data_IF_244662147664
#
_entry.id   IF_244662147664
#
_cell.length_a   1.000
_cell.length_b   1.000
_cell.length_c   1.000
_cell.angle_alpha   90.00
_cell.angle_beta   90.00
_cell.angle_gamma   90.00
#
_symmetry.space_group_name_H-M   'P 1'
#
loop_
_entity.id
_entity.type
_entity.pdbx_description
1 polymer ?
#
# COMPACT_ATOMS: atom_id res chain seq x y z
N UNK A 1 0.69 -1.81 -26.45
CA UNK A 1 0.84 -2.58 -25.11
C UNK A 1 1.69 -3.10 -24.77
N UNK A 2 2.31 -3.31 -23.69
CA UNK A 2 3.78 -4.05 -23.70
C UNK A 2 3.04 -5.02 -22.79
N UNK A 3 2.96 -6.43 -23.05
CA UNK A 3 1.94 -7.35 -22.09
C UNK A 3 3.82 -7.87 -21.64
N UNK A 4 3.69 -7.39 -20.18
CA UNK A 4 4.45 -7.81 -18.82
C UNK A 4 3.30 -8.86 -18.29
N UNK A 5 4.07 -10.25 -18.82
CA UNK A 5 3.05 -11.10 -18.28
C UNK A 5 3.14 -11.17 -17.03
N UNK A 6 4.00 -10.68 -15.95
CA UNK A 6 4.47 -11.07 -14.60
C UNK A 6 4.73 -9.73 -14.12
N UNK A 7 3.80 -9.10 -12.91
CA UNK A 7 4.86 -8.24 -12.25
C UNK A 7 4.87 -8.96 -11.11
N UNK A 8 6.58 -8.29 -10.03
CA UNK A 8 6.89 -8.89 -9.45
C UNK A 8 6.63 -8.00 -7.75
N UNK A 9 6.08 -8.47 -7.25
CA UNK A 9 5.71 -7.81 -5.60
C UNK A 9 6.66 -7.95 -4.34
N UNK A 10 7.45 -7.27 -3.78
CA UNK A 10 7.36 -7.11 -2.71
C UNK A 10 6.57 -6.38 -1.32
N UNK A 11 6.64 -7.39 -0.61
CA UNK A 11 5.70 -6.59 0.78
C UNK A 11 6.85 -6.16 1.60
N UNK A 12 6.40 -4.67 2.45
CA UNK A 12 7.96 -4.44 2.76
C UNK A 12 7.62 -4.31 4.18
N UNK A 13 6.21 -5.03 5.03
CA UNK A 13 5.90 -4.46 6.72
C UNK A 13 6.07 -6.40 7.06
N UNK A 14 6.67 -6.81 8.10
CA UNK A 14 6.67 -7.71 8.65
C UNK A 14 4.78 -8.06 9.11
N UNK A 15 4.40 -7.07 9.64
CA UNK A 15 3.48 -7.32 9.93
C UNK A 15 2.29 -7.88 9.12
N UNK A 16 2.18 -7.52 7.54
CA UNK A 16 1.67 -8.63 6.62
C UNK A 16 1.44 -9.99 6.85
N UNK A 17 3.05 -10.29 6.77
CA UNK A 17 3.47 -12.11 6.91
C UNK A 17 3.25 -12.51 8.42
N UNK A 18 2.95 -11.65 9.23
CA UNK A 18 2.33 -12.13 10.52
C UNK A 18 0.94 -12.66 10.83
N UNK A 19 0.15 -12.15 9.63
CA UNK A 19 -1.34 -12.17 9.72
C UNK A 19 -1.46 -13.21 8.57
N UNK A 20 -0.66 -13.54 7.04
CA UNK A 20 -0.39 -13.81 6.22
C UNK A 20 -0.49 -15.87 6.97
N UNK A 21 0.67 -15.58 8.07
CA UNK A 21 0.88 -16.97 8.61
C UNK A 21 -0.36 -17.67 9.80
N UNK A 22 -0.72 -16.19 10.57
CA UNK A 22 -1.92 -16.69 11.80
C UNK A 22 -1.56 -16.16 13.05
N UNK A 23 0.26 -15.76 12.95
CA UNK A 23 0.39 -15.29 14.11
C UNK A 23 -0.73 -13.97 14.40
N UNK A 24 -1.23 -13.21 14.08
CA UNK A 24 -2.13 -12.06 14.39
C UNK A 24 -3.16 -12.10 13.44
N UNK A 25 -3.93 -11.02 13.02
CA UNK A 25 -5.14 -10.51 12.40
C UNK A 25 -4.15 -10.02 11.80
N UNK A 26 -4.43 -9.99 10.00
CA UNK A 26 -4.06 -9.63 8.77
C UNK A 26 -4.04 -8.11 8.63
N UNK A 27 -3.12 -7.55 8.60
CA UNK A 27 -3.03 -6.28 8.34
C UNK A 27 -3.86 -5.26 7.39
N UNK A 28 -3.97 -4.03 7.61
CA UNK A 28 -5.12 -3.46 6.84
C UNK A 28 -4.65 -2.30 6.46
N UNK A 29 -3.53 -1.76 6.85
CA UNK A 29 -2.51 -1.14 5.82
C UNK A 29 -0.66 -1.71 5.80
N UNK A 30 -0.31 -1.60 4.14
CA UNK A 30 0.67 -2.09 3.91
C UNK A 30 1.14 -1.77 2.71
N UNK A 31 2.36 -1.58 2.52
CA UNK A 31 3.10 -1.18 1.71
C UNK A 31 4.05 -2.39 0.64
N UNK A 32 3.81 -2.18 -0.85
CA UNK A 32 4.01 -2.86 -1.47
C UNK A 32 5.05 -2.05 -2.90
N UNK A 33 6.26 -2.66 -2.80
CA UNK A 33 7.31 -2.54 -4.26
C UNK A 33 6.56 -2.86 -5.54
N UNK A 34 6.67 -2.66 -6.65
CA UNK A 34 6.85 -3.33 -8.01
C UNK A 34 8.33 -3.45 -8.76
N UNK A 35 8.34 -4.17 -9.49
CA UNK A 35 9.55 -4.59 -10.20
C UNK A 35 8.80 -5.27 -11.44
N UNK A 36 9.45 -5.26 -12.74
CA UNK A 36 9.08 -6.40 -13.90
C UNK A 36 9.86 -7.15 -13.84
N UNK A 37 11.44 -7.48 -12.75
CA UNK A 37 12.14 -8.70 -12.54
C UNK A 37 11.93 -9.85 -11.60
N UNK A 38 12.42 -10.45 -10.62
CA UNK A 38 12.71 -11.18 -9.94
C UNK A 38 13.85 -10.67 -8.94
N UNK A 39 14.73 -10.50 -9.70
CA UNK A 39 16.08 -10.11 -9.34
C UNK A 39 15.81 -8.65 -8.87
N UNK A 40 14.73 -7.91 -8.70
CA UNK A 40 14.47 -6.55 -8.00
C UNK A 40 15.30 -5.16 -8.83
N UNK A 41 15.85 -5.34 -10.24
CA UNK A 41 16.85 -4.47 -10.75
C UNK A 41 15.71 -3.55 -12.02
N UNK A 42 14.73 -3.76 -12.30
CA UNK A 42 13.57 -2.87 -12.91
C UNK A 42 12.60 -2.25 -12.22
N UNK A 43 12.44 -1.40 -11.28
CA UNK A 43 11.51 -0.65 -10.19
C UNK A 43 10.40 -0.46 -11.18
N UNK A 44 9.00 -0.28 -11.27
CA UNK A 44 8.27 0.34 -11.43
C UNK A 44 7.19 1.24 -10.60
N UNK A 45 7.16 1.30 -9.39
CA UNK A 45 6.25 2.11 -8.59
C UNK A 45 6.50 1.34 -6.96
N UNK A 46 5.94 2.18 -6.20
CA UNK A 46 6.17 2.06 -5.20
C UNK A 46 4.47 2.20 -4.17
N UNK A 47 3.79 1.74 -3.68
CA UNK A 47 2.37 2.29 -3.21
C UNK A 47 2.47 1.22 -1.98
N UNK A 48 1.31 2.40 -1.03
CA UNK A 48 0.98 1.89 0.06
C UNK A 48 -0.65 1.18 -0.46
N UNK A 49 -1.61 0.60 0.56
CA UNK A 49 -2.42 -0.38 0.57
C UNK A 49 -3.20 -0.16 1.84
N UNK A 50 -4.19 0.87 1.85
CA UNK A 50 -5.11 1.08 2.93
C UNK A 50 -6.61 0.34 2.61
N UNK A 51 -7.26 -0.52 3.16
CA UNK A 51 -8.48 -1.24 3.39
C UNK A 51 -9.41 0.27 3.81
N UNK A 52 -10.62 0.27 3.65
CA UNK A 52 -11.62 0.88 4.05
C UNK A 52 -11.59 0.53 5.41
N UNK A 53 -11.53 -0.80 6.20
CA UNK A 53 -11.74 -1.24 7.89
C UNK A 53 -10.36 0.15 8.28
N UNK A 54 -9.26 0.09 7.70
CA UNK A 54 -8.29 0.80 8.08
C UNK A 54 -8.46 2.42 8.41
N UNK A 55 -9.12 2.71 7.24
CA UNK A 55 -9.34 4.03 6.79
C UNK A 55 -10.48 4.30 8.14
N UNK A 56 -11.33 3.71 8.48
CA UNK A 56 -12.84 3.66 9.82
C UNK A 56 -11.91 4.03 10.59
N UNK A 57 -10.86 3.02 11.09
CA UNK A 57 -10.07 2.62 12.27
C UNK A 57 -9.37 3.96 12.39
N UNK A 58 -8.81 5.24 11.53
CA UNK A 58 -7.89 6.03 11.45
C UNK A 58 -8.79 7.29 11.98
N UNK A 59 -9.87 7.32 11.50
CA UNK A 59 -11.25 8.33 12.03
C UNK A 59 -11.69 8.40 13.09
N UNK A 60 -12.02 6.75 13.59
CA UNK A 60 -12.53 6.59 14.76
C UNK A 60 -11.17 6.79 16.44
N UNK A 61 -10.27 6.71 16.12
CA UNK A 61 -9.00 6.19 17.00
C UNK A 61 -8.15 7.06 17.17
N UNK A 62 -7.58 7.88 15.90
CA UNK A 62 -5.89 7.88 15.76
C UNK A 62 -5.62 9.50 15.08
N UNK A 63 -6.92 10.12 14.70
CA UNK A 63 -6.83 11.47 14.44
C UNK A 63 -7.64 12.47 15.42
N UNK A 64 -6.46 13.55 15.88
CA UNK A 64 -7.11 14.61 16.58
C UNK A 64 -7.73 15.43 15.43
N UNK A 65 -9.34 14.67 15.74
CA UNK A 65 -9.77 15.96 14.62
C UNK A 65 -10.39 17.48 15.40
N UNK A 66 -8.52 17.97 14.80
CA UNK A 66 -8.25 19.32 15.40
C UNK A 66 -8.27 20.11 13.91
N UNK A 67 -8.20 21.54 13.52
CA UNK A 67 -8.56 22.32 12.28
C UNK A 67 -7.40 21.73 11.30
N UNK A 68 -6.31 21.37 11.73
CA UNK A 68 -5.18 20.87 10.43
C UNK A 68 -5.23 19.33 9.87
N UNK A 69 -6.24 18.83 10.09
CA UNK A 69 -6.48 17.41 9.08
C UNK A 69 -7.74 17.26 8.65
N UNK A 70 -8.84 18.33 9.06
CA UNK A 70 -10.08 18.13 9.00
C UNK A 70 -10.00 17.64 7.24
N UNK A 71 -9.18 18.38 6.08
CA UNK A 71 -9.06 18.15 4.40
C UNK A 71 -8.73 16.55 4.59
N UNK A 72 -8.21 15.82 5.21
CA UNK A 72 -7.90 14.65 5.11
C UNK A 72 -8.72 14.32 5.57
N UNK A 73 -9.42 13.85 6.83
CA UNK A 73 -10.53 13.40 7.23
C UNK A 73 -11.98 13.26 6.17
N UNK A 74 -12.18 14.38 5.49
CA UNK A 74 -13.43 14.78 4.92
C UNK A 74 -12.71 13.91 3.42
N UNK A 75 -11.78 13.74 2.93
CA UNK A 75 -11.61 12.86 1.70
C UNK A 75 -11.38 11.75 2.55
N UNK A 76 -11.21 11.19 3.47
CA UNK A 76 -11.75 9.65 3.98
C UNK A 76 -13.11 9.54 4.15
N UNK A 77 -14.08 10.44 4.67
CA UNK A 77 -15.41 10.02 5.10
C UNK A 77 -15.90 10.67 3.48
N UNK A 78 -15.55 11.09 2.33
CA UNK A 78 -16.22 11.08 1.47
C UNK A 78 -16.02 9.89 0.40
N UNK A 79 -14.48 9.17 0.31
CA UNK A 79 -14.84 7.90 -0.09
C UNK A 79 -15.49 6.57 0.80
N UNK A 80 -14.98 7.05 1.84
CA UNK A 80 -16.55 6.05 2.93
C UNK A 80 -17.33 5.73 2.34
N UNK A 81 -18.18 6.69 2.08
CA UNK A 81 -19.76 7.10 2.12
C UNK A 81 -19.63 7.12 0.04
N UNK A 82 -18.92 7.41 -0.56
CA UNK A 82 -19.05 7.57 -1.80
C UNK A 82 -19.32 6.03 -2.90
N UNK A 83 -19.69 6.07 -3.55
CA UNK A 83 -19.60 4.85 -4.81
C UNK A 83 -18.62 3.99 -5.48
N UNK A 84 -17.30 5.31 -5.07
CA UNK A 84 -16.36 4.52 -5.55
C UNK A 84 -15.42 3.29 -4.84
N UNK A 85 -15.24 2.40 -5.18
CA UNK A 85 -14.34 1.13 -4.82
C UNK A 85 -12.92 1.60 -4.28
N UNK A 86 -12.32 1.95 -5.01
CA UNK A 86 -10.88 2.44 -5.01
C UNK A 86 -10.48 3.66 -5.33
N UNK A 87 -10.00 4.48 -4.35
CA UNK A 87 -9.44 5.96 -4.55
C UNK A 87 -8.04 5.85 -4.48
N UNK A 88 -6.93 7.40 -5.16
CA UNK A 88 -5.95 7.10 -4.95
C UNK A 88 -5.50 8.12 -4.41
N UNK A 89 -5.29 8.58 -3.21
CA UNK A 89 -4.58 9.09 -2.46
C UNK A 89 -3.27 9.71 -2.59
N UNK A 90 -2.99 10.91 -2.91
CA UNK A 90 -1.41 11.45 -3.60
C UNK A 90 -1.03 12.75 -2.66
N UNK A 91 0.60 11.88 -2.24
CA UNK A 91 1.28 13.10 -1.63
C UNK A 91 2.13 13.44 -2.41
N UNK A 92 1.85 15.09 -2.21
CA UNK A 92 2.94 15.54 -3.43
C UNK A 92 4.43 16.13 -2.74
N UNK A 93 5.46 16.56 -2.99
CA UNK A 93 6.31 16.71 -2.76
C UNK A 93 6.41 18.04 -1.61
N UNK A 94 6.73 18.28 0.01
CA UNK A 94 6.81 19.38 0.52
C UNK A 94 7.55 20.86 0.60
N UNK A 95 8.68 20.24 0.10
CA UNK A 95 10.19 20.79 -0.18
C UNK A 95 10.86 20.46 -1.24
N UNK A 96 12.11 21.02 -1.37
CA UNK A 96 13.20 20.69 -2.53
C UNK A 96 13.56 19.64 -2.41
N UNK A 97 13.69 18.70 -1.02
CA UNK A 97 14.02 17.70 -1.20
C UNK A 97 13.24 16.52 -1.85
N UNK A 98 12.03 16.34 -1.01
CA UNK A 98 11.06 15.76 -1.61
C UNK A 98 10.46 15.83 -3.47
N UNK A 99 11.03 16.98 -3.98
CA UNK A 99 11.10 17.04 -5.71
C UNK A 99 11.89 15.73 -5.89
N UNK A 100 12.82 15.25 -5.79
CA UNK A 100 13.75 14.31 -5.93
C UNK A 100 13.13 12.92 -5.95
N UNK A 101 12.33 12.59 -4.68
CA UNK A 101 11.58 11.31 -4.69
C UNK A 101 10.26 11.09 -5.40
N UNK A 102 10.06 12.06 -6.23
CA UNK A 102 8.89 11.86 -7.27
C UNK A 102 8.59 10.39 -7.99
N UNK A 103 7.75 9.80 -7.86
CA UNK A 103 7.53 8.71 -9.01
C UNK A 103 7.74 8.38 -9.80
N UNK A 104 8.11 7.42 -10.35
CA UNK A 104 9.09 7.63 -11.60
C UNK A 104 8.00 7.30 -13.02
N UNK A 105 6.87 6.84 -13.00
CA UNK A 105 6.22 6.10 -13.41
C UNK A 105 5.00 7.63 -13.42
N UNK A 106 3.88 7.33 -14.34
CA UNK A 106 3.06 8.60 -14.61
C UNK A 106 1.93 8.60 -13.47
N UNK A 107 2.01 9.78 -13.50
CA UNK A 107 0.82 10.35 -12.10
C UNK A 107 0.16 11.92 -12.61
N UNK A 108 -0.47 11.68 -11.78
CA UNK A 108 -1.03 13.05 -11.91
C UNK A 108 -0.48 14.52 -10.92
N UNK A 109 0.31 15.44 -11.63
CA UNK A 109 0.54 16.68 -11.17
C UNK A 109 -0.37 17.76 -10.43
N UNK A 110 0.85 18.08 -9.04
CA UNK A 110 0.09 19.14 -8.48
C UNK A 110 0.28 20.41 -9.09
N UNK A 111 0.07 21.51 -8.65
CA UNK A 111 -0.35 23.03 -9.43
C UNK A 111 1.14 23.97 -9.75
N UNK A 112 2.16 23.17 -9.04
CA UNK A 112 3.50 23.47 -9.54
C UNK A 112 4.07 22.54 -10.23
N UNK A 113 3.50 21.50 -11.27
CA UNK A 113 4.15 20.56 -11.85
C UNK A 113 4.98 19.68 -11.49
N UNK A 114 4.61 19.07 -10.42
CA UNK A 114 4.91 18.07 -9.44
C UNK A 114 4.45 16.51 -9.68
N UNK A 115 4.63 15.56 -10.12
CA UNK A 115 4.58 14.81 -9.25
C UNK A 115 4.62 13.71 -8.45
N UNK A 116 3.71 13.09 -7.43
CA UNK A 116 3.65 12.50 -6.22
C UNK A 116 4.70 12.11 -5.78
N UNK A 117 5.16 12.19 -4.77
CA UNK A 117 6.42 11.13 -4.01
C UNK A 117 6.05 9.88 -3.30
N UNK A 118 4.40 9.97 -3.03
CA UNK A 118 3.76 8.37 -2.64
C UNK A 118 2.29 8.62 -3.48
N UNK A 119 1.98 7.16 -3.25
CA UNK A 119 0.79 7.20 -3.48
C UNK A 119 0.12 6.21 -2.88
N UNK A 120 -1.46 6.28 -1.82
CA UNK A 120 -1.98 5.60 -1.28
C UNK A 120 -3.26 5.00 -2.17
N UNK A 121 -3.16 3.65 -2.16
CA UNK A 121 -4.28 3.21 -2.88
C UNK A 121 -5.47 2.71 -1.26
N UNK A 122 -6.29 3.74 -1.44
CA UNK A 122 -7.51 2.94 -0.92
C UNK A 122 -8.45 1.98 -1.47
N UNK A 123 -9.04 1.16 -0.78
CA UNK A 123 -9.87 0.49 -1.53
C UNK A 123 -11.23 -0.66 -0.27
N UNK A 124 -12.35 -0.42 -0.83
CA UNK A 124 -13.60 -0.94 -0.40
C UNK A 124 -13.33 -2.22 -0.67
N UNK A 125 -12.39 -2.78 -1.37
CA UNK A 125 -12.75 -4.39 -1.97
C UNK A 125 -12.45 -5.57 -0.83
N UNK A 126 -11.32 -5.17 0.12
CA UNK A 126 -11.27 -5.89 1.02
C UNK A 126 -11.22 -5.31 2.47
N UNK A 127 -11.52 -6.41 3.80
CA UNK A 127 -11.53 -5.86 4.42
C UNK A 127 -9.65 -5.87 5.55
N UNK A 128 -8.93 -6.91 4.91
CA UNK A 128 -7.74 -6.87 5.42
C UNK A 128 -6.48 -7.28 3.89
N UNK A 129 -5.45 -7.55 4.01
CA UNK A 129 -4.36 -7.71 3.15
C UNK A 129 -4.01 -9.28 3.71
N UNK A 130 -4.37 -10.26 2.19
CA UNK A 130 -3.26 -11.50 1.96
C UNK A 130 -2.97 -11.82 0.47
N UNK A 131 -2.72 -12.80 0.40
CA UNK A 131 -1.92 -12.73 -0.76
C UNK A 131 -2.42 -12.53 -2.27
N UNK A 132 -3.81 -12.79 -1.87
CA UNK A 132 -4.41 -12.87 -3.12
C UNK A 132 -5.36 -11.51 -3.45
N UNK A 133 -5.62 -10.84 -2.16
CA UNK A 133 -6.09 -9.15 -2.28
C UNK A 133 -4.85 -8.72 -2.88
N UNK A 134 -3.68 -8.67 -2.21
CA UNK A 134 -2.56 -7.91 -2.89
C UNK A 134 -2.74 -8.40 -4.56
N UNK A 135 -2.23 -9.29 -4.95
CA UNK A 135 -2.51 -9.45 -6.45
C UNK A 135 -3.26 -8.81 -7.22
N UNK A 136 -4.78 -8.96 -6.68
CA UNK A 136 -5.89 -8.37 -7.22
C UNK A 136 -5.35 -6.74 -7.10
N UNK A 137 -5.14 -6.26 -6.25
CA UNK A 137 -4.20 -4.82 -6.07
C UNK A 137 -3.00 -4.32 -6.92
N UNK A 138 -2.45 -5.10 -7.03
CA UNK A 138 -1.63 -4.87 -8.04
C UNK A 138 -1.62 -5.29 -9.66
N UNK A 139 -2.91 -5.84 -9.92
CA UNK A 139 -3.00 -5.99 -11.54
C UNK A 139 -3.75 -4.28 -11.42
N UNK A 140 -4.69 -4.03 -10.54
CA UNK A 140 -5.41 -2.90 -10.74
C UNK A 140 -4.24 -1.58 -10.89
N UNK A 141 -3.20 -1.40 -10.09
CA UNK A 141 -2.20 -0.60 -9.85
C UNK A 141 -1.38 -0.60 -11.31
N UNK A 142 -0.93 -1.54 -11.33
CA UNK A 142 -0.43 -2.00 -13.09
C UNK A 142 -0.80 -1.43 -14.38
N UNK A 143 -2.44 -1.69 -14.37
CA UNK A 143 -3.02 -1.08 -15.36
C UNK A 143 -3.37 0.66 -15.35
N UNK A 144 -3.35 1.21 -13.91
CA UNK A 144 -4.20 2.67 -13.74
C UNK A 144 -2.76 3.17 -14.07
N UNK A 145 -1.61 2.80 -13.57
CA UNK A 145 -0.61 3.52 -13.22
C UNK A 145 0.88 3.42 -14.33
N UNK A 146 0.86 1.92 -14.48
CA UNK A 146 1.82 1.38 -15.64
C UNK A 146 1.33 1.49 -17.07
N UNK A 147 0.55 1.41 -16.94
CA UNK A 147 0.12 0.88 -18.70
C UNK A 147 0.04 -0.38 -19.09
N UNK A 148 0.36 -1.22 -17.87
CA UNK A 148 0.61 -3.03 -17.92
C UNK A 148 -0.47 -3.67 -17.65
N UNK A 149 -0.83 -4.59 -18.83
CA UNK A 149 -1.84 -6.06 -18.58
C UNK A 149 -1.30 -6.65 -17.94
N UNK A 150 -1.23 -6.60 -16.31
CA UNK A 150 -0.82 -8.09 -15.58
C UNK A 150 -1.29 -9.14 -15.23
N UNK A 151 -1.51 -9.97 -16.06
CA UNK A 151 -1.80 -11.38 -16.04
C UNK A 151 -1.05 -11.80 -14.46
N UNK A 152 -0.03 -12.63 -14.51
CA UNK A 152 0.89 -13.21 -13.54
C UNK A 152 1.65 -12.08 -12.22
N UNK A 153 1.23 -11.91 -10.85
CA UNK A 153 1.46 -11.65 -9.92
C UNK A 153 2.42 -12.67 -8.89
N UNK A 154 3.74 -12.12 -9.03
CA UNK A 154 4.46 -13.05 -8.20
C UNK A 154 5.28 -12.20 -6.95
N UNK A 155 5.31 -13.04 -5.71
CA UNK A 155 5.81 -12.41 -4.32
C UNK A 155 7.16 -12.89 -4.26
N UNK A 156 8.15 -11.50 -4.04
CA UNK A 156 9.38 -12.12 -3.87
C UNK A 156 10.09 -11.49 -2.44
N UNK A 157 10.96 -12.93 -1.88
CA UNK A 157 11.22 -12.91 -0.61
C UNK A 157 10.24 -13.25 0.07
N UNK A 158 9.13 -14.02 0.07
CA UNK A 158 8.46 -14.39 1.06
C UNK A 158 9.62 -15.25 2.08
N UNK A 159 8.82 -14.81 3.29
CA UNK A 159 9.59 -15.26 4.45
C UNK A 159 9.06 -16.93 4.77
N UNK A 160 10.05 -17.58 5.56
CA UNK A 160 9.55 -18.98 5.66
C UNK A 160 8.79 -18.84 6.99
N UNK A 161 7.73 -20.25 7.29
CA UNK A 161 6.61 -19.55 8.58
C UNK A 161 7.58 -19.79 9.59
N UNK A 162 9.24 -20.31 9.72
CA UNK A 162 9.71 -20.38 10.89
C UNK A 162 10.57 -19.19 10.87
N UNK A 163 10.83 -18.34 10.35
CA UNK A 163 11.49 -16.80 9.80
C UNK A 163 10.45 -16.08 10.47
N UNK A 164 9.00 -16.21 10.15
CA UNK A 164 7.99 -15.55 10.23
C UNK A 164 7.88 -15.52 11.60
N UNK A 165 8.24 -16.79 12.30
CA UNK A 165 7.72 -16.93 13.35
C UNK A 165 8.16 -16.27 14.68
N UNK A 166 9.64 -16.73 14.05
CA UNK A 166 10.90 -16.20 15.07
C UNK A 166 11.02 -14.78 15.20
N UNK A 167 10.71 -13.90 13.99
CA UNK A 167 10.46 -12.73 14.05
C UNK A 167 9.63 -11.88 15.22
N UNK A 168 7.80 -12.78 14.63
CA UNK A 168 6.64 -12.30 15.94
C UNK A 168 6.95 -12.26 17.53
N UNK A 169 7.84 -13.57 17.62
CA UNK A 169 7.37 -13.70 18.92
C UNK A 169 9.16 -12.49 19.26
N UNK A 170 9.97 -12.19 18.91
CA UNK A 170 10.74 -11.50 19.06
C UNK A 170 10.70 -9.58 19.19
N UNK A 171 9.97 -9.23 17.85
CA UNK A 171 9.87 -8.11 17.04
C UNK A 171 8.88 -7.23 17.46
N UNK A 172 7.42 -8.26 17.78
CA UNK A 172 5.90 -8.22 17.36
C UNK A 172 5.57 -8.34 19.27
N UNK A 173 5.60 -9.57 19.62
CA UNK A 173 4.80 -10.16 20.21
C UNK A 173 4.68 -9.73 21.67
N UNK A 174 6.16 -9.06 22.57
CA UNK A 174 6.12 -8.73 23.54
C UNK A 174 6.00 -6.93 23.80
N UNK A 175 4.97 -6.34 22.30
CA UNK A 175 4.42 -5.20 22.34
C UNK A 175 3.21 -5.25 22.49
N UNK A 176 2.42 -6.20 22.25
CA UNK A 176 1.01 -6.47 21.89
C UNK A 176 0.10 -6.70 22.70
N UNK A 177 0.88 -7.72 23.49
CA UNK A 177 0.39 -8.87 25.25
C UNK A 177 0.61 -8.01 26.46
N UNK A 178 1.54 -6.53 26.20
CA UNK A 178 1.61 -6.47 27.39
C UNK A 178 0.88 -4.90 27.34
N UNK A 179 -0.62 -5.17 27.83
CA UNK A 179 -1.65 -3.92 28.36
C UNK A 179 -2.37 -4.82 29.44
#
# INVERSE_FOLDING_TARGET
>A
MINILTTYVRVRHWLFWYGVYGFCSKSQNDEITLYSDENQTNFLGYFELTTVTCLINLLEYDMDIIEYDKEYCNKIESFIHGDEDIHYHYIYPRDLEDVSSQVPHSAPRNIDGYKPVYINMWSKLFQSWGLDEIKKSVRIIARDFLGLNTENVEFIAIPSFEETKLSYEQDYKPYVNGN
#
